data_IF_357864385186
#
_entry.id   IF_357864385186
#
_cell.length_a   1.000
_cell.length_b   1.000
_cell.length_c   1.000
_cell.angle_alpha   90.00
_cell.angle_beta   90.00
_cell.angle_gamma   90.00
#
_symmetry.space_group_name_H-M   'P 1'
#
loop_
_entity.id
_entity.type
_entity.pdbx_description
1 polymer ?
#
# COMPACT_ATOMS: atom_id res chain seq x y z
N UNK A 1 -20.70 -9.60 12.14
CA UNK A 1 -19.24 -9.20 12.85
C UNK A 1 -19.38 -9.83 14.43
N UNK A 2 -18.68 -10.61 14.63
CA UNK A 2 -18.97 -11.84 16.18
C UNK A 2 -17.75 -10.87 17.20
N UNK A 3 -18.12 -10.22 18.34
CA UNK A 3 -17.40 -10.23 19.34
C UNK A 3 -16.33 -11.12 19.53
N UNK A 4 -16.35 -12.02 19.21
CA UNK A 4 -15.16 -13.08 19.20
C UNK A 4 -13.97 -12.72 18.24
N UNK A 5 -14.19 -11.63 17.66
CA UNK A 5 -12.93 -11.32 16.31
C UNK A 5 -12.01 -10.39 16.64
N UNK A 6 -11.91 -9.79 17.89
CA UNK A 6 -11.06 -8.17 18.95
C UNK A 6 -10.51 -9.02 19.33
N UNK A 7 -9.05 -8.79 19.52
CA UNK A 7 -8.19 -9.49 20.88
C UNK A 7 -8.06 -8.68 21.91
N UNK A 8 -8.54 -9.03 22.87
CA UNK A 8 -8.15 -8.42 24.42
C UNK A 8 -7.48 -8.86 24.82
N UNK A 9 -6.89 -7.94 25.83
CA UNK A 9 -5.68 -7.66 26.46
C UNK A 9 -6.02 -8.47 27.78
N UNK A 10 -4.78 -8.76 28.10
CA UNK A 10 -4.81 -9.56 29.79
C UNK A 10 -4.37 -8.27 30.88
N UNK A 11 -3.92 -8.63 32.30
CA UNK A 11 -3.44 -7.43 32.77
C UNK A 11 -1.90 -7.17 33.16
N UNK A 12 -1.22 -8.54 32.21
CA UNK A 12 -0.02 -7.65 31.62
C UNK A 12 0.13 -7.07 30.26
N UNK A 13 -0.67 -6.80 29.43
CA UNK A 13 -1.26 -5.64 28.17
C UNK A 13 -0.98 -6.80 27.20
N UNK A 14 -0.65 -7.86 27.43
CA UNK A 14 -0.54 -9.09 25.96
C UNK A 14 -1.76 -9.44 25.40
N UNK A 15 -2.31 -9.48 24.17
CA UNK A 15 -2.91 -10.02 23.36
C UNK A 15 -3.64 -11.74 23.39
N UNK A 16 -4.67 -12.35 24.34
CA UNK A 16 -4.95 -13.75 24.70
C UNK A 16 -5.36 -14.25 23.91
N UNK A 17 -6.38 -13.76 22.88
CA UNK A 17 -7.03 -14.59 21.90
C UNK A 17 -6.95 -14.00 20.35
N UNK A 18 -5.65 -13.83 19.98
CA UNK A 18 -5.07 -14.26 18.76
C UNK A 18 -5.60 -15.12 18.27
N UNK A 19 -6.01 -14.96 17.09
CA UNK A 19 -6.40 -15.71 15.93
C UNK A 19 -6.18 -15.47 14.66
N UNK A 20 -5.22 -16.18 14.14
CA UNK A 20 -4.18 -15.36 13.12
C UNK A 20 -4.85 -15.95 11.56
N UNK A 21 -5.80 -17.48 11.93
CA UNK A 21 -6.51 -18.08 10.73
C UNK A 21 -7.54 -17.44 10.09
N UNK A 22 -8.19 -16.30 10.89
CA UNK A 22 -9.18 -15.70 10.75
C UNK A 22 -8.50 -14.15 9.86
N UNK A 23 -7.57 -13.89 9.44
CA UNK A 23 -7.05 -12.68 8.97
C UNK A 23 -5.98 -13.42 7.58
N UNK A 24 -6.16 -14.45 7.21
CA UNK A 24 -5.48 -14.88 5.98
C UNK A 24 -6.96 -15.20 4.97
N UNK A 25 -6.53 -14.48 4.07
CA UNK A 25 -8.10 -14.26 3.02
C UNK A 25 -8.68 -13.06 3.11
N UNK A 26 -8.82 -12.24 4.08
CA UNK A 26 -9.10 -11.03 4.73
C UNK A 26 -9.23 -9.65 3.22
N UNK A 27 -9.80 -9.65 2.76
CA UNK A 27 -10.11 -8.35 1.84
C UNK A 27 -10.35 -6.76 2.73
N UNK A 28 -9.35 -6.15 2.43
CA UNK A 28 -9.55 -4.91 2.37
C UNK A 28 -10.72 -4.48 1.58
N UNK A 29 -11.11 -2.74 1.74
CA UNK A 29 -12.13 -1.86 1.09
C UNK A 29 -11.37 -1.89 -0.01
N UNK A 30 -11.78 -1.81 -1.33
CA UNK A 30 -10.73 -1.20 -2.41
C UNK A 30 -10.63 0.36 -2.21
N UNK A 31 -9.12 0.69 -2.50
CA UNK A 31 -8.89 2.17 -2.93
C UNK A 31 -9.11 3.01 -4.17
N UNK A 32 -9.63 3.55 -3.98
CA UNK A 32 -9.51 4.49 -5.51
C UNK A 32 -8.48 5.23 -5.66
N UNK A 33 -7.90 5.15 -6.94
CA UNK A 33 -6.19 5.96 -7.07
C UNK A 33 -6.47 7.07 -8.47
N UNK A 34 -5.64 8.28 -8.13
CA UNK A 34 -5.73 8.75 -9.40
C UNK A 34 -4.18 9.51 -9.53
N UNK A 35 -3.74 9.71 -10.96
CA UNK A 35 -2.69 10.23 -10.52
C UNK A 35 -2.34 10.96 -12.39
N UNK A 36 -1.68 12.43 -12.08
CA UNK A 36 -0.86 12.94 -13.41
C UNK A 36 0.15 12.54 -13.64
N UNK A 37 0.52 13.64 -15.18
CA UNK A 37 2.25 13.01 -15.44
C UNK A 37 2.97 14.17 -14.28
N UNK A 38 2.19 14.75 -13.51
CA UNK A 38 3.40 15.76 -12.61
C UNK A 38 3.82 14.77 -11.73
N UNK A 39 2.92 13.74 -10.96
CA UNK A 39 3.17 13.08 -10.04
C UNK A 39 3.89 12.20 -10.76
N UNK A 40 4.20 11.49 -11.71
CA UNK A 40 5.29 10.57 -12.35
C UNK A 40 6.28 11.51 -12.40
N UNK A 41 6.64 12.76 -12.89
CA UNK A 41 7.88 13.00 -13.07
C UNK A 41 8.00 13.51 -11.62
N UNK A 42 7.63 13.98 -10.55
CA UNK A 42 8.01 14.32 -9.38
C UNK A 42 8.63 12.76 -8.40
N UNK A 43 7.49 11.99 -8.83
CA UNK A 43 8.17 10.55 -8.29
C UNK A 43 9.36 10.27 -8.79
N UNK A 44 9.74 10.33 -10.20
CA UNK A 44 10.89 10.19 -11.07
C UNK A 44 11.99 11.18 -10.35
N UNK A 45 11.93 12.04 -10.27
CA UNK A 45 12.72 12.99 -9.85
C UNK A 45 13.06 13.20 -8.43
N UNK A 46 12.53 12.77 -7.21
CA UNK A 46 12.74 12.10 -5.93
C UNK A 46 13.41 10.88 -5.72
N UNK A 47 13.23 9.97 -6.66
CA UNK A 47 13.60 8.64 -6.56
C UNK A 47 15.11 8.34 -7.33
N UNK A 48 15.93 9.80 -7.76
CA UNK A 48 17.30 10.28 -8.12
C UNK A 48 17.26 9.80 -9.48
N UNK A 49 16.37 10.06 -10.49
CA UNK A 49 16.65 9.85 -12.04
C UNK A 49 17.26 10.85 -12.68
N UNK A 50 18.73 10.52 -13.47
CA UNK A 50 19.42 11.41 -13.58
C UNK A 50 19.14 12.22 -14.83
N UNK A 51 19.73 13.74 -14.87
CA UNK A 51 19.44 14.17 -16.61
C UNK A 51 19.67 13.73 -17.64
N UNK A 52 20.06 12.68 -17.82
CA UNK A 52 20.17 12.37 -18.97
C UNK A 52 19.22 11.19 -19.15
N UNK A 53 18.20 10.57 -18.44
CA UNK A 53 17.02 10.04 -18.15
C UNK A 53 15.93 10.66 -18.68
N UNK A 54 16.13 11.19 -19.51
CA UNK A 54 14.89 12.43 -20.10
C UNK A 54 13.70 11.92 -20.55
N UNK A 55 13.33 10.53 -20.50
CA UNK A 55 12.44 9.80 -20.38
C UNK A 55 11.82 9.55 -19.65
N UNK A 56 12.08 9.76 -18.78
CA UNK A 56 11.79 10.05 -17.17
C UNK A 56 11.30 11.77 -16.42
N UNK A 57 11.97 12.04 -16.87
CA UNK A 57 11.74 13.87 -16.44
C UNK A 57 11.12 14.87 -17.19
N UNK A 58 11.22 14.18 -18.69
CA UNK A 58 10.45 15.40 -19.34
C UNK A 58 9.16 14.74 -20.23
N UNK A 59 8.69 15.62 -20.12
CA UNK A 59 6.89 14.87 -20.29
C UNK A 59 6.82 15.12 -21.94
N UNK A 60 7.73 15.51 -23.11
CA UNK A 60 7.70 15.76 -24.17
C UNK A 60 8.68 14.95 -25.14
N UNK A 61 9.18 14.07 -24.09
CA UNK A 61 10.29 13.21 -24.66
C UNK A 61 9.36 12.24 -25.47
N UNK A 62 10.13 11.29 -26.21
CA UNK A 62 9.19 11.19 -27.35
C UNK A 62 9.23 9.25 -26.65
N UNK A 63 10.05 9.12 -25.69
CA UNK A 63 9.95 8.03 -25.30
C UNK A 63 9.27 7.95 -23.46
N UNK A 64 8.61 9.01 -23.43
CA UNK A 64 8.45 9.95 -22.73
C UNK A 64 7.59 8.64 -21.29
N UNK A 65 7.94 7.76 -20.02
CA UNK A 65 7.09 7.14 -19.19
C UNK A 65 7.29 6.99 -18.06
N UNK A 66 6.39 6.31 -17.31
CA UNK A 66 6.23 6.29 -15.94
C UNK A 66 7.16 5.46 -15.30
N UNK A 67 8.14 5.78 -14.14
CA UNK A 67 9.40 4.77 -14.13
C UNK A 67 7.91 3.78 -13.00
N UNK A 68 9.24 2.57 -13.46
CA UNK A 68 8.23 1.10 -13.24
C UNK A 68 7.66 0.83 -12.00
N UNK A 69 8.48 1.15 -10.49
CA UNK A 69 7.99 1.15 -9.49
C UNK A 69 7.19 2.58 -8.76
N UNK A 70 6.46 3.60 -9.59
CA UNK A 70 5.48 4.45 -9.20
C UNK A 70 4.09 3.83 -8.70
N UNK A 71 3.53 2.69 -9.21
CA UNK A 71 2.65 2.19 -8.93
C UNK A 71 2.75 1.86 -7.43
N UNK A 72 4.01 1.64 -6.80
CA UNK A 72 4.11 1.73 -5.10
C UNK A 72 3.27 2.60 -4.34
N UNK A 73 3.40 3.43 -4.77
CA UNK A 73 2.82 5.10 -4.18
C UNK A 73 1.43 4.80 -4.15
N UNK A 74 0.57 4.40 -4.90
CA UNK A 74 -0.79 4.92 -5.55
C UNK A 74 -1.72 4.23 -3.90
N UNK A 75 -1.35 3.62 -3.38
CA UNK A 75 -2.21 3.21 -2.08
C UNK A 75 -2.10 4.23 -1.11
N UNK A 76 -1.02 4.65 -1.21
CA UNK A 76 -0.64 5.75 -0.40
C UNK A 76 -0.82 7.01 -0.78
N UNK A 77 -1.10 7.58 -1.93
CA UNK A 77 -1.34 8.82 -2.81
C UNK A 77 -3.00 8.68 -2.70
N UNK A 78 -3.75 7.57 -2.94
CA UNK A 78 -5.04 7.69 -3.05
C UNK A 78 -5.25 8.81 -4.69
N UNK A 79 -6.76 9.42 -4.02
CA UNK A 79 -6.59 10.73 -5.16
C UNK A 79 -6.64 11.97 -4.86
N UNK A 80 -5.90 11.95 -3.97
CA UNK A 80 -5.39 13.24 -3.74
C UNK A 80 -4.26 14.12 -4.21
N UNK A 81 -4.33 14.95 -4.66
CA UNK A 81 -3.24 16.16 -5.18
C UNK A 81 -2.44 17.11 -4.42
N UNK A 82 -2.45 16.78 -3.14
CA UNK A 82 -1.74 17.86 -1.95
C UNK A 82 -1.25 16.67 -0.82
N UNK A 83 -0.42 17.29 -0.04
CA UNK A 83 0.71 16.87 1.02
C UNK A 83 -0.81 15.75 2.05
N UNK A 84 -0.31 14.72 2.15
CA UNK A 84 -1.29 13.37 3.20
C UNK A 84 -0.32 13.34 4.41
N UNK A 85 -1.38 13.02 5.12
CA UNK A 85 -1.06 11.93 6.66
C UNK A 85 -0.45 10.74 6.29
N UNK A 86 0.41 10.33 5.94
CA UNK A 86 0.96 9.34 5.80
C UNK A 86 0.51 8.01 6.96
N UNK A 87 0.57 8.42 8.05
CA UNK A 87 0.12 7.43 9.34
C UNK A 87 -1.57 7.32 9.33
N UNK A 88 -2.53 8.42 8.77
CA UNK A 88 -3.88 8.35 8.79
C UNK A 88 -4.19 6.99 7.45
N UNK A 89 -3.70 7.23 6.76
CA UNK A 89 -3.70 5.84 5.09
C UNK A 89 -2.91 4.89 5.58
N UNK A 90 -2.00 4.52 6.20
CA UNK A 90 -1.60 3.44 6.61
C UNK A 90 -2.52 2.85 7.60
N UNK A 91 -3.25 3.08 8.39
CA UNK A 91 -4.13 2.64 9.15
C UNK A 91 -5.26 2.37 8.68
N UNK A 92 -4.71 0.60 8.29
CA UNK A 92 -6.04 0.11 7.56
C UNK A 92 -6.91 -0.56 8.52
N UNK A 93 -8.18 -0.72 8.29
CA UNK A 93 -9.46 -0.89 9.45
C UNK A 93 -8.66 -2.38 9.97
N UNK A 94 -9.85 -3.14 10.78
CA UNK A 94 -10.13 -4.00 11.49
C UNK A 94 -9.68 -4.97 10.73
N UNK A 95 -8.09 -5.88 10.95
CA UNK A 95 -8.20 -7.33 10.22
C UNK A 95 -8.79 -8.32 11.53
N UNK A 96 -9.81 -9.55 11.09
CA UNK A 96 -10.05 -10.33 11.75
C UNK A 96 -8.93 -11.26 12.96
N UNK A 97 -8.82 -11.14 14.25
CA UNK A 97 -7.98 -12.30 15.29
C UNK A 97 -7.00 -11.46 14.80
N UNK A 98 -6.07 -10.00 14.49
CA UNK A 98 -5.27 -9.87 14.71
C UNK A 98 -5.55 -8.43 15.62
N UNK A 99 -4.14 -8.22 16.22
CA UNK A 99 -4.16 -7.13 16.98
C UNK A 99 -4.59 -6.07 16.00
N UNK A 100 -5.19 -4.96 16.90
CA UNK A 100 -4.94 -3.04 16.28
C UNK A 100 -3.43 -2.77 15.78
N UNK A 101 -3.89 -2.56 14.11
CA UNK A 101 -2.09 -2.28 13.82
C UNK A 101 -2.15 -0.62 14.00
N UNK A 102 -0.95 -0.53 14.51
CA UNK A 102 -0.27 0.82 15.07
C UNK A 102 0.48 0.93 14.01
N UNK A 103 0.19 1.93 13.12
CA UNK A 103 1.14 2.37 11.74
C UNK A 103 2.61 3.42 12.54
N UNK A 104 2.70 3.85 13.38
CA UNK A 104 3.90 4.43 14.50
C UNK A 104 4.68 3.28 15.06
N UNK A 105 4.37 2.03 15.11
CA UNK A 105 5.33 0.95 15.39
C UNK A 105 4.96 -0.60 14.86
N UNK A 106 4.83 -0.05 13.38
CA UNK A 106 5.07 -0.54 11.98
C UNK A 106 6.71 -0.88 11.38
N UNK A 107 7.06 -1.61 11.44
CA UNK A 107 8.42 -1.39 9.87
C UNK A 107 8.01 -1.99 8.77
N UNK A 108 8.23 -1.76 7.76
CA UNK A 108 8.08 -2.26 6.61
C UNK A 108 8.94 -3.46 5.97
N UNK A 109 9.07 -4.28 6.24
CA UNK A 109 10.10 -5.67 6.60
C UNK A 109 10.81 -5.71 5.10
N UNK A 110 9.03 -5.93 4.00
CA UNK A 110 10.14 -6.55 2.90
C UNK A 110 8.79 -5.97 1.52
N UNK A 111 9.25 -5.65 0.11
CA UNK A 111 8.38 -5.48 -0.63
C UNK A 111 8.48 -6.33 -1.92
N UNK A 112 7.44 -7.08 -2.64
CA UNK A 112 7.26 -7.25 -3.84
C UNK A 112 6.61 -6.40 -4.90
N UNK A 113 6.92 -6.20 -6.27
CA UNK A 113 6.49 -5.77 -7.20
C UNK A 113 6.54 -6.71 -8.40
N UNK A 114 5.59 -6.62 -9.14
CA UNK A 114 5.22 -7.85 -10.46
C UNK A 114 4.60 -6.63 -11.39
N UNK A 115 5.09 -6.47 -12.30
CA UNK A 115 5.00 -5.27 -13.41
C UNK A 115 4.16 -6.23 -14.63
N UNK A 116 2.38 -6.55 -14.69
CA UNK A 116 2.00 -6.97 -15.35
C UNK A 116 1.68 -6.25 -16.96
N UNK A 117 1.69 -4.62 -16.68
CA UNK A 117 1.28 -3.76 -17.93
C UNK A 117 2.60 -2.87 -17.34
N UNK A 118 3.28 -2.16 -18.64
CA UNK A 118 3.46 -0.68 -18.11
C UNK A 118 2.56 0.28 -17.79
N UNK A 119 2.36 1.09 -16.31
CA UNK A 119 1.71 2.04 -16.05
C UNK A 119 1.64 3.35 -16.62
N UNK A 120 0.59 3.59 -17.17
CA UNK A 120 0.30 4.95 -18.50
C UNK A 120 0.91 6.14 -17.64
N UNK A 121 1.34 7.44 -18.03
CA UNK A 121 1.76 8.49 -18.05
C UNK A 121 0.94 9.40 -16.95
N UNK A 122 -0.62 8.98 -17.44
CA UNK A 122 -1.99 9.44 -16.24
C UNK A 122 -2.35 8.59 -15.95
N UNK A 123 -3.69 9.04 -15.37
CA UNK A 123 -4.67 7.91 -14.51
C UNK A 123 -5.96 8.49 -15.72
N UNK A 124 -5.58 9.58 -16.59
CA UNK A 124 -6.71 10.15 -17.37
C UNK A 124 -7.94 8.83 -18.11
N UNK A 125 -9.02 9.34 -17.65
CA UNK A 125 -10.25 8.15 -18.03
C UNK A 125 -10.05 6.81 -18.14
N UNK A 126 -9.34 6.44 -16.77
CA UNK A 126 -9.18 4.73 -15.64
C UNK A 126 -10.00 5.12 -14.69
N UNK A 127 -10.62 4.07 -14.38
CA UNK A 127 -11.30 4.08 -12.88
C UNK A 127 -10.37 3.16 -12.23
N UNK A 128 -9.29 3.75 -11.66
CA UNK A 128 -7.92 2.53 -11.18
C UNK A 128 -8.26 2.90 -9.41
N UNK A 129 -8.28 1.25 -9.05
CA UNK A 129 -8.30 1.05 -7.82
C UNK A 129 -7.34 -0.15 -7.51
N UNK A 130 -6.75 -0.36 -5.99
CA UNK A 130 -6.18 -0.82 -5.64
C UNK A 130 -6.74 -1.84 -4.53
N UNK A 131 -6.89 -3.07 -4.79
CA UNK A 131 -7.43 -4.40 -4.02
C UNK A 131 -6.49 -4.88 -3.07
N UNK A 132 -6.27 -4.92 -1.78
CA UNK A 132 -5.34 -5.11 -0.61
C UNK A 132 -6.11 -6.68 -0.14
N UNK A 133 -5.40 -7.48 -0.19
CA UNK A 133 -5.67 -8.92 0.92
C UNK A 133 -4.53 -9.25 1.87
N UNK A 134 -4.71 -9.24 2.42
CA UNK A 134 -3.68 -10.30 3.81
C UNK A 134 -3.51 -11.99 3.36
N UNK A 135 -2.60 -12.22 2.99
CA UNK A 135 -2.20 -13.46 2.66
C UNK A 135 -1.55 -14.26 3.90
N UNK A 136 -1.26 -13.83 5.25
CA UNK A 136 -0.86 -14.58 5.79
C UNK A 136 -0.27 -13.21 6.90
N UNK A 137 -0.73 -14.00 8.31
CA UNK A 137 0.38 -13.32 10.01
C UNK A 137 0.54 -14.42 10.16
N UNK A 138 2.26 -14.06 10.68
CA UNK A 138 3.22 -14.78 11.47
C UNK A 138 3.44 -14.07 12.76
N UNK A 139 3.46 -15.41 13.68
CA UNK A 139 4.00 -14.94 15.14
C UNK A 139 5.04 -15.19 15.09
N UNK A 140 6.35 -14.36 15.20
CA UNK A 140 7.35 -13.73 15.86
C UNK A 140 7.90 -14.08 17.38
N UNK A 141 6.90 -13.92 18.16
CA UNK A 141 7.34 -13.91 19.70
C UNK A 141 7.13 -12.94 20.22
N UNK A 142 7.85 -11.62 20.10
CA UNK A 142 7.69 -10.58 20.51
C UNK A 142 6.76 -9.65 19.26
N UNK A 143 6.83 -9.79 18.32
CA UNK A 143 6.46 -8.95 17.00
C UNK A 143 5.11 -9.88 16.22
N UNK A 144 4.59 -9.38 15.31
CA UNK A 144 4.28 -10.12 14.22
C UNK A 144 4.86 -9.71 12.65
N UNK A 145 4.73 -10.51 11.66
CA UNK A 145 4.91 -9.88 10.04
C UNK A 145 3.61 -10.43 9.43
N UNK A 146 3.07 -9.46 9.12
CA UNK A 146 2.07 -9.44 8.34
C UNK A 146 2.06 -9.22 6.87
N UNK A 147 2.14 -9.91 6.01
CA UNK A 147 2.11 -10.18 4.93
C UNK A 147 0.91 -9.68 4.07
N UNK A 148 0.70 -8.73 3.04
CA UNK A 148 -0.33 -8.47 2.05
C UNK A 148 0.54 -8.51 0.64
N UNK A 149 -0.56 -8.58 -0.29
CA UNK A 149 -0.78 -8.67 -1.35
C UNK A 149 -1.44 -7.59 -1.74
N UNK A 150 -1.34 -6.56 -2.84
CA UNK A 150 -1.90 -5.49 -3.61
C UNK A 150 -2.05 -5.49 -4.93
N UNK A 151 -3.12 -5.66 -5.70
CA UNK A 151 -3.56 -5.42 -7.18
C UNK A 151 -3.60 -4.00 -7.74
N UNK A 152 -3.28 -3.29 -8.11
CA UNK A 152 -3.55 -2.31 -9.03
C UNK A 152 -4.30 -2.48 -10.20
N UNK A 153 -5.65 -2.41 -10.71
CA UNK A 153 -6.46 -2.44 -11.72
C UNK A 153 -6.89 -1.32 -12.21
N UNK A 154 -7.63 -1.41 -13.41
CA UNK A 154 -8.59 -0.30 -14.24
C UNK A 154 -9.81 -1.52 -14.31
#
# INVERSE_FOLDING_TARGET
MSSSDQPVKNAAGRYINVDFRKAAGYQHPPIKCSFNRRDVLLFANAIGCQKDELHFLYELHPDFAAFPTFPINLAFKQTDQDVFDFVARTVTGHVPGCPPFDAQRSVDGERGIEILRPIPVSSDGLDLEVQSKVIGVYDKGKSCVRRRTGEARD
#
